data_IF_993009833290
#
_entry.id   IF_993009833290
#
_cell.length_a   1.000
_cell.length_b   1.000
_cell.length_c   1.000
_cell.angle_alpha   90.00
_cell.angle_beta   90.00
_cell.angle_gamma   90.00
#
_symmetry.space_group_name_H-M   'P 1'
#
loop_
_entity.id
_entity.type
_entity.pdbx_description
1 polymer ?
#
# COMPACT_ATOMS: atom_id res chain seq x y z
N UNK A 1 -10.96 -1.76 -27.56
CA UNK A 1 -10.34 -1.79 -26.02
C UNK A 1 -9.21 -0.79 -25.51
N UNK A 2 -9.90 0.51 -25.44
CA UNK A 2 -8.88 1.51 -25.40
C UNK A 2 -9.30 2.50 -24.17
N UNK A 3 -10.54 2.20 -23.06
CA UNK A 3 -10.81 2.68 -21.77
C UNK A 3 -10.25 1.73 -21.07
N UNK A 4 -10.33 0.88 -20.34
CA UNK A 4 -10.20 0.50 -19.28
C UNK A 4 -8.55 0.72 -18.57
N UNK A 5 -8.80 0.96 -17.17
CA UNK A 5 -7.21 0.98 -16.79
C UNK A 5 -7.21 -0.43 -15.71
N UNK A 6 -6.19 -1.39 -16.01
CA UNK A 6 -5.96 -2.32 -15.29
C UNK A 6 -4.80 -2.29 -13.87
N UNK A 7 -5.47 -2.76 -12.35
CA UNK A 7 -4.33 -2.96 -11.67
C UNK A 7 -3.89 -4.30 -11.66
N UNK A 8 -2.52 -4.21 -11.40
CA UNK A 8 -1.68 -5.25 -10.78
C UNK A 8 -0.80 -5.07 -9.47
N UNK A 9 -1.54 -6.15 -8.80
CA UNK A 9 -1.02 -6.09 -7.43
C UNK A 9 0.00 -7.44 -7.34
N UNK A 10 0.99 -6.82 -6.60
CA UNK A 10 2.22 -7.82 -6.49
C UNK A 10 2.69 -7.46 -4.69
N UNK A 11 2.67 -8.68 -3.68
CA UNK A 11 3.60 -8.26 -2.62
C UNK A 11 5.16 -8.58 -3.24
N UNK A 12 5.62 -9.45 -4.31
CA UNK A 12 6.92 -9.45 -4.87
C UNK A 12 7.43 -8.64 -6.12
N UNK A 13 7.14 -6.73 -5.99
CA UNK A 13 7.41 -5.79 -6.65
C UNK A 13 8.40 -6.03 -7.53
N UNK A 14 9.53 -6.49 -7.40
CA UNK A 14 10.58 -6.73 -7.97
C UNK A 14 10.02 -7.84 -9.74
N UNK A 15 9.32 -8.35 -8.99
CA UNK A 15 8.87 -8.97 -10.65
C UNK A 15 7.87 -7.91 -11.58
N UNK A 16 7.87 -6.68 -11.27
CA UNK A 16 7.09 -5.93 -12.38
C UNK A 16 8.40 -5.21 -13.02
N UNK A 17 9.64 -5.44 -12.87
CA UNK A 17 11.00 -5.40 -13.63
C UNK A 17 10.93 -6.17 -14.93
N UNK A 18 10.47 -7.33 -14.74
CA UNK A 18 10.74 -8.71 -15.22
C UNK A 18 9.44 -8.51 -16.19
N UNK A 19 8.48 -7.65 -15.93
CA UNK A 19 7.42 -8.13 -17.07
C UNK A 19 6.69 -6.46 -17.32
N UNK A 20 8.05 -5.28 -17.13
CA UNK A 20 7.54 -4.18 -17.81
C UNK A 20 7.41 -4.01 -18.87
N UNK A 21 7.73 -4.32 -20.11
CA UNK A 21 7.19 -4.25 -21.79
C UNK A 21 6.03 -5.02 -22.08
N UNK A 22 5.47 -5.81 -21.15
CA UNK A 22 3.65 -6.49 -21.04
C UNK A 22 2.86 -5.70 -20.57
N UNK A 23 3.05 -4.51 -19.91
CA UNK A 23 2.22 -3.89 -18.91
C UNK A 23 1.02 -3.28 -19.94
N UNK A 24 -0.35 -3.18 -19.78
CA UNK A 24 -1.59 -2.17 -20.84
C UNK A 24 -0.54 -0.69 -20.59
N UNK A 25 -0.56 -0.19 -21.59
CA UNK A 25 -1.20 1.67 -21.46
C UNK A 25 -1.11 2.02 -20.13
N UNK A 26 -2.48 1.97 -19.74
CA UNK A 26 -3.47 2.22 -18.37
C UNK A 26 -3.50 0.99 -17.55
N UNK A 27 -2.35 0.94 -16.54
CA UNK A 27 -2.08 0.13 -15.41
C UNK A 27 -1.49 0.94 -14.30
N UNK A 28 -1.88 1.02 -13.09
CA UNK A 28 -1.48 1.13 -11.56
C UNK A 28 -0.75 -0.07 -11.78
N UNK A 29 0.54 -0.41 -11.44
CA UNK A 29 1.08 -1.01 -10.25
C UNK A 29 0.88 -0.93 -8.83
N UNK A 30 1.15 -2.10 -8.14
CA UNK A 30 0.92 -1.60 -6.73
C UNK A 30 1.17 -3.09 -5.91
N UNK A 31 1.23 -2.90 -4.56
CA UNK A 31 1.83 -3.54 -3.45
C UNK A 31 1.32 -3.92 -2.39
N UNK A 32 1.49 -4.69 -1.55
CA UNK A 32 0.47 -4.45 0.20
C UNK A 32 1.66 -3.78 1.14
N UNK A 33 1.53 -2.90 1.82
CA UNK A 33 2.37 -2.80 3.23
C UNK A 33 1.77 -2.35 4.43
N UNK A 34 1.24 -3.61 5.08
CA UNK A 34 0.47 -3.67 6.27
C UNK A 34 1.19 -3.17 7.19
N UNK A 35 2.25 -2.26 7.64
CA UNK A 35 2.59 -2.45 8.73
C UNK A 35 4.49 -1.80 8.24
N UNK A 36 5.23 -1.32 9.28
CA UNK A 36 6.21 -0.95 9.32
C UNK A 36 7.41 -2.14 9.93
N UNK A 37 6.90 -3.12 10.04
CA UNK A 37 7.67 -4.05 11.02
C UNK A 37 7.58 -5.52 10.38
N UNK A 38 9.10 -5.97 10.56
CA UNK A 38 8.87 -7.05 8.98
C UNK A 38 8.71 -8.09 10.07
N UNK A 39 7.92 -8.49 11.47
CA UNK A 39 8.01 -9.75 12.06
C UNK A 39 6.42 -10.28 11.51
N UNK A 40 5.90 -10.13 10.15
CA UNK A 40 4.90 -10.66 9.95
C UNK A 40 5.25 -11.61 8.98
N UNK A 41 4.96 -13.14 9.55
CA UNK A 41 5.88 -14.17 9.24
C UNK A 41 4.68 -14.37 7.61
N UNK A 42 5.23 -14.07 6.26
CA UNK A 42 4.87 -14.69 5.21
C UNK A 42 5.83 -14.83 4.47
N UNK A 43 5.61 -15.80 3.21
CA UNK A 43 6.95 -16.33 2.49
C UNK A 43 6.67 -15.07 1.28
N UNK A 44 6.35 -13.92 1.43
CA UNK A 44 6.38 -12.61 0.74
C UNK A 44 7.73 -11.91 0.55
N UNK A 45 8.59 -11.74 -0.07
CA UNK A 45 9.68 -10.46 -0.25
C UNK A 45 9.26 -9.37 1.44
N UNK A 46 10.69 -8.72 1.36
CA UNK A 46 10.54 -7.85 2.66
C UNK A 46 9.71 -6.65 2.64
N UNK A 47 9.39 -5.32 3.43
CA UNK A 47 8.36 -4.42 3.32
C UNK A 47 9.42 -3.47 2.54
N UNK A 48 10.59 -3.41 2.59
CA UNK A 48 11.64 -2.85 2.25
C UNK A 48 11.77 -2.98 0.72
N UNK A 49 12.17 -4.18 0.73
CA UNK A 49 12.22 -4.72 -0.65
C UNK A 49 11.11 -4.02 -1.91
N UNK A 50 9.76 -4.38 -1.06
CA UNK A 50 8.50 -4.02 -1.98
C UNK A 50 8.91 -2.75 -2.26
N UNK A 51 8.65 -1.67 -1.01
CA UNK A 51 9.17 -0.17 -1.08
C UNK A 51 10.35 0.28 -2.76
N UNK A 52 11.28 -0.50 -2.35
CA UNK A 52 12.63 -0.37 -3.14
C UNK A 52 12.27 -0.83 -4.41
N UNK A 53 11.71 -1.58 -4.80
CA UNK A 53 11.37 -2.27 -6.18
C UNK A 53 10.43 -1.64 -6.60
N UNK A 54 8.95 -1.10 -5.84
CA UNK A 54 7.64 0.16 -6.51
C UNK A 54 8.06 1.18 -6.88
N UNK A 55 9.03 1.80 -6.17
CA UNK A 55 9.23 3.19 -6.21
C UNK A 55 10.13 3.42 -7.81
N UNK A 56 11.27 2.62 -8.38
CA UNK A 56 11.01 2.65 -9.43
C UNK A 56 10.24 2.55 -10.95
N UNK A 57 9.18 2.41 -10.33
CA UNK A 57 8.18 2.91 -11.09
C UNK A 57 7.03 3.74 -11.48
N UNK A 58 7.63 4.78 -10.07
CA UNK A 58 6.74 6.00 -10.22
C UNK A 58 6.81 7.18 -11.74
N UNK A 59 7.68 7.08 -12.35
CA UNK A 59 7.66 7.79 -13.23
C UNK A 59 7.11 7.46 -14.11
N UNK A 60 6.50 6.40 -14.79
CA UNK A 60 6.63 5.54 -15.36
C UNK A 60 5.45 4.91 -15.34
N UNK A 61 4.61 4.76 -14.46
CA UNK A 61 3.27 3.88 -14.10
C UNK A 61 2.27 4.56 -12.62
N UNK A 62 1.40 4.81 -12.80
CA UNK A 62 0.71 4.92 -12.02
C UNK A 62 1.23 4.10 -10.76
N UNK A 63 1.07 4.26 -9.42
CA UNK A 63 1.29 3.38 -8.14
C UNK A 63 -0.28 3.37 -7.47
N UNK A 64 -0.03 2.41 -7.09
CA UNK A 64 -1.16 2.20 -5.57
C UNK A 64 -0.99 1.04 -4.58
N UNK A 65 -0.79 1.75 -3.07
CA UNK A 65 -0.17 0.92 -1.97
C UNK A 65 -1.60 0.27 -1.64
N UNK A 66 -1.61 -0.84 -0.74
CA UNK A 66 -2.50 -1.27 -0.26
C UNK A 66 -2.52 -1.37 1.11
N UNK A 67 -2.92 -0.61 2.26
CA UNK A 67 -2.80 -1.11 3.99
C UNK A 67 -3.82 -1.90 4.37
N UNK A 68 -3.76 -3.23 3.43
CA UNK A 68 -4.94 -4.31 4.02
C UNK A 68 -4.42 -5.53 3.99
N UNK A 69 -4.66 -5.89 5.52
CA UNK A 69 -4.84 -5.41 6.94
C UNK A 69 -4.16 -4.40 7.04
N UNK A 70 -4.50 -3.13 7.29
CA UNK A 70 -3.75 -2.18 8.50
C UNK A 70 -3.63 -3.31 9.95
N UNK A 71 -1.88 -3.28 10.31
CA UNK A 71 -1.51 -3.75 11.27
C UNK A 71 -0.99 -2.62 12.07
N UNK A 72 -0.86 -2.53 13.37
CA UNK A 72 0.19 -1.77 14.34
C UNK A 72 1.49 -1.19 13.23
N UNK A 73 1.73 0.36 13.29
CA UNK A 73 2.41 0.48 12.03
C UNK A 73 3.60 1.77 12.30
N UNK A 74 3.66 2.56 13.21
CA UNK A 74 4.49 3.06 14.31
C UNK A 74 4.67 4.69 12.68
N UNK A 75 3.52 6.09 13.19
CA UNK A 75 3.22 6.79 12.02
C UNK A 75 4.42 7.41 11.27
N UNK A 76 5.21 7.61 12.20
CA UNK A 76 6.57 8.67 10.86
C UNK A 76 7.05 7.35 10.01
N UNK A 77 7.26 6.04 10.59
CA UNK A 77 8.13 5.15 9.90
C UNK A 77 6.97 4.75 8.34
N UNK A 78 5.66 4.67 8.42
CA UNK A 78 4.82 4.41 7.67
C UNK A 78 4.20 5.48 6.56
N UNK A 79 4.64 6.77 7.35
CA UNK A 79 4.74 7.84 6.30
C UNK A 79 5.65 8.22 5.26
N UNK A 80 6.66 7.76 5.70
CA UNK A 80 7.97 8.09 4.97
C UNK A 80 8.25 7.06 4.01
N UNK A 81 7.18 5.61 4.36
CA UNK A 81 7.93 4.34 3.34
C UNK A 81 6.71 4.62 2.20
N UNK A 82 5.78 5.21 2.27
CA UNK A 82 4.65 5.32 1.77
C UNK A 82 5.07 7.14 0.37
N UNK A 83 5.66 8.06 0.76
CA UNK A 83 6.24 8.76 0.86
C UNK A 83 6.97 8.97 -0.45
N UNK A 84 8.30 7.26 -0.15
CA UNK A 84 9.54 7.15 -0.89
C UNK A 84 8.29 6.01 -2.00
N UNK A 85 7.56 5.68 -1.79
CA UNK A 85 7.20 5.41 -2.96
C UNK A 85 6.04 6.35 -4.52
N UNK A 86 5.78 7.24 -3.54
CA UNK A 86 5.05 8.28 -4.12
C UNK A 86 3.81 8.14 -4.78
N UNK A 87 2.80 7.49 -4.64
CA UNK A 87 1.93 6.29 -4.98
C UNK A 87 0.65 7.55 -5.30
N UNK A 88 0.10 7.37 -6.40
CA UNK A 88 -1.44 8.04 -7.09
C UNK A 88 -2.57 8.27 -5.70
N UNK A 89 -2.51 6.87 -5.43
CA UNK A 89 -3.26 6.57 -4.06
C UNK A 89 -2.78 5.71 -3.06
N UNK A 90 -3.59 5.35 -1.59
CA UNK A 90 -3.69 4.63 -1.04
C UNK A 90 -4.32 4.05 -0.36
N UNK A 91 -5.07 2.94 -0.53
CA UNK A 91 -6.34 2.00 -0.02
C UNK A 91 -5.74 1.53 1.32
N UNK A 92 -7.06 1.65 2.47
CA UNK A 92 -6.99 1.42 4.00
C UNK A 92 -8.02 0.77 4.43
N UNK A 93 -7.28 -0.35 4.71
CA UNK A 93 -8.92 -1.20 5.53
C UNK A 93 -8.72 -2.24 6.57
N UNK A 94 -9.33 -2.28 7.24
CA UNK A 94 -9.13 -3.25 8.56
C UNK A 94 -9.28 -4.69 8.34
N UNK A 95 -8.73 -5.72 9.12
CA UNK A 95 -9.03 -7.33 8.96
C UNK A 95 -10.60 -6.93 8.99
N UNK A 96 -10.59 -8.28 7.95
CA UNK A 96 -12.31 -8.60 7.51
C UNK A 96 -12.63 -10.57 8.03
N UNK A 97 -11.26 -10.70 8.36
CA UNK A 97 -11.69 -12.55 8.75
C UNK A 97 -11.21 -12.59 10.21
N UNK A 98 -10.86 -11.69 11.01
CA UNK A 98 -10.85 -11.90 12.83
C UNK A 98 -10.00 -12.83 13.30
N UNK A 99 -8.97 -12.70 11.98
CA UNK A 99 -7.56 -13.11 12.53
C UNK A 99 -6.85 -12.77 13.42
N UNK A 100 -7.18 -12.23 14.59
CA UNK A 100 -6.59 -11.32 15.83
C UNK A 100 -5.44 -10.81 15.57
N UNK A 101 -5.13 -10.48 14.34
CA UNK A 101 -4.04 -9.76 14.02
C UNK A 101 -3.61 -8.25 14.75
N UNK A 102 -2.46 -7.68 15.13
CA UNK A 102 -2.18 -6.87 15.74
C UNK A 102 -2.32 -5.43 15.05
N UNK A 103 -3.58 -4.92 15.70
CA UNK A 103 -4.29 -3.60 15.02
C UNK A 103 -3.76 -2.38 15.39
N UNK A 104 -3.54 -1.48 14.84
CA UNK A 104 -3.43 -0.14 15.42
C UNK A 104 -4.14 0.54 16.30
N UNK A 105 -3.88 1.81 17.06
CA UNK A 105 -4.97 3.07 17.89
C UNK A 105 -5.74 3.85 16.86
N UNK A 106 -6.59 3.80 17.08
CA UNK A 106 -7.90 5.43 16.40
C UNK A 106 -6.84 6.33 15.96
N UNK A 107 -5.97 6.77 16.78
CA UNK A 107 -5.23 8.26 16.37
C UNK A 107 -4.28 7.84 15.82
N UNK A 108 -3.34 6.43 15.79
CA UNK A 108 -2.30 6.30 14.63
C UNK A 108 -2.95 6.29 13.17
N UNK A 109 -4.25 6.04 12.80
CA UNK A 109 -4.93 5.86 11.91
C UNK A 109 -5.69 7.46 11.50
N UNK A 110 -5.76 7.91 13.03
CA UNK A 110 -6.44 9.42 12.01
C UNK A 110 -5.44 10.30 11.75
N UNK A 111 -3.94 10.02 12.13
CA UNK A 111 -2.75 11.09 11.91
C UNK A 111 -2.54 10.47 10.38
N UNK A 112 -2.10 8.94 10.44
CA UNK A 112 -1.50 8.61 8.88
C UNK A 112 -2.39 8.68 8.26
N UNK A 113 -4.08 9.30 8.22
CA UNK A 113 -4.50 9.56 7.08
C UNK A 113 -4.53 10.89 6.70
N UNK A 114 -4.52 11.36 7.91
CA UNK A 114 -4.14 13.14 7.90
C UNK A 114 -2.85 13.60 6.85
N UNK A 115 -1.68 12.78 7.52
CA UNK A 115 -0.35 13.04 6.85
C UNK A 115 -0.04 12.42 5.23
N UNK A 116 -0.83 11.25 4.69
CA UNK A 116 -0.69 10.87 3.44
C UNK A 116 -1.72 11.93 2.64
N UNK A 117 -2.67 12.69 3.11
CA UNK A 117 -3.64 13.23 2.20
C UNK A 117 -3.22 14.49 2.21
N UNK A 118 -1.63 15.07 2.26
CA UNK A 118 -0.77 15.97 1.76
C UNK A 118 0.23 15.41 0.49
N UNK A 119 0.53 14.45 0.21
CA UNK A 119 0.78 14.06 -1.11
C UNK A 119 0.44 12.99 -1.90
N UNK A 120 -0.74 12.34 -1.67
CA UNK A 120 -1.50 10.95 -2.32
C UNK A 120 -2.93 11.59 -2.03
N UNK A 121 -3.80 10.30 -2.80
CA UNK A 121 -5.17 10.08 -2.40
C UNK A 121 -5.60 9.19 -1.82
N UNK A 122 -6.41 9.49 -0.47
CA UNK A 122 -6.40 8.41 0.58
C UNK A 122 -7.96 8.07 0.47
N UNK A 123 -8.12 6.22 -0.17
CA UNK A 123 -9.21 5.90 -0.35
C UNK A 123 -9.17 4.98 1.37
N UNK A 124 -10.49 5.12 2.27
CA UNK A 124 -11.37 4.57 3.24
C UNK A 124 -11.58 3.35 3.06
N UNK A 125 -11.45 2.28 3.27
CA UNK A 125 -12.34 0.93 2.82
C UNK A 125 -13.53 1.14 4.29
N UNK A 126 -14.94 0.58 3.97
CA UNK A 126 -15.74 0.58 4.78
C UNK A 126 -15.56 0.35 5.78
N UNK A 127 -15.03 -1.01 6.04
CA UNK A 127 -14.58 -1.53 6.94
C UNK A 127 -13.68 -1.11 7.90
N UNK A 128 -12.76 -0.13 7.64
CA UNK A 128 -11.74 0.79 8.12
C UNK A 128 -12.79 1.41 9.95
N UNK A 129 -13.67 1.95 9.22
CA UNK A 129 -14.52 2.35 10.34
C UNK A 129 -14.53 1.58 11.66
N UNK A 130 -14.63 0.83 11.94
CA UNK A 130 -14.41 0.05 12.89
C UNK A 130 -13.20 0.50 14.01
N UNK A 131 -12.19 1.09 13.11
CA UNK A 131 -11.09 1.16 14.40
C UNK A 131 -10.98 2.50 14.32
N UNK A 132 -11.37 3.43 13.96
CA UNK A 132 -11.21 4.73 14.32
C UNK A 132 -12.35 5.50 14.42
N UNK A 133 -13.66 5.12 14.36
CA UNK A 133 -14.84 5.86 14.07
C UNK A 133 -15.26 6.21 15.82
#
# INVERSE_FOLDING_TARGET
FSKNTYLFQSKNTKRFQEFQNLFPRHTYLGTTIETNRDNIISKAPQIIERIDHLSLFSDKHKLMVSVEPILDFDVNIMVNYLNIIHPDFVSIGADSKGHNLPEPSPEKIKELIKELKKFTEVKLKPNLKRLYS
#
